data_IF_342108351368
#
_entry.id   IF_342108351368
#
_cell.length_a   1.000
_cell.length_b   1.000
_cell.length_c   1.000
_cell.angle_alpha   90.00
_cell.angle_beta   90.00
_cell.angle_gamma   90.00
#
_symmetry.space_group_name_H-M   'P 1'
#
loop_
_entity.id
_entity.type
_entity.pdbx_description
1 polymer ?
#
# COMPACT_ATOMS: atom_id res chain seq x y z
N UNK A 1 5.99 2.92 27.89
CA UNK A 1 5.19 2.69 26.45
C UNK A 1 5.62 2.09 25.31
N UNK A 2 4.86 1.12 25.17
CA UNK A 2 5.30 -0.18 24.31
C UNK A 2 5.75 0.53 22.86
N UNK A 3 7.21 0.02 22.17
CA UNK A 3 7.51 0.49 21.40
C UNK A 3 6.66 -0.07 20.11
N UNK A 4 6.16 0.51 19.42
CA UNK A 4 5.36 0.22 18.15
C UNK A 4 5.83 -0.31 16.95
N UNK A 5 6.35 -1.59 17.18
CA UNK A 5 7.09 -2.59 15.79
C UNK A 5 6.34 -2.73 14.40
N UNK A 6 7.18 -1.84 13.40
CA UNK A 6 6.56 -1.84 11.73
C UNK A 6 7.18 -2.64 10.79
N UNK A 7 6.95 -3.02 9.84
CA UNK A 7 7.55 -3.50 8.77
C UNK A 7 8.05 -2.60 7.63
N UNK A 8 9.60 -2.80 7.35
CA UNK A 8 10.17 -2.03 6.62
C UNK A 8 10.26 -3.14 5.13
N UNK A 9 10.49 -2.83 4.26
CA UNK A 9 10.75 -3.85 2.60
C UNK A 9 11.75 -3.09 2.28
N UNK A 10 12.32 -3.83 2.02
CA UNK A 10 13.58 -3.66 0.40
C UNK A 10 13.46 -4.69 -0.58
N UNK A 11 12.51 -4.18 -1.38
CA UNK A 11 11.76 -4.20 -3.10
C UNK A 11 13.30 -5.44 -3.51
N UNK A 12 14.49 -4.55 -3.69
CA UNK A 12 15.63 -5.45 -4.12
C UNK A 12 16.10 -6.43 -4.03
N UNK A 13 16.47 -6.68 -2.70
CA UNK A 13 16.46 -7.59 -1.80
C UNK A 13 15.46 -8.91 -1.62
N UNK A 14 14.22 -8.58 -2.06
CA UNK A 14 13.21 -9.18 -1.42
C UNK A 14 13.26 -9.49 0.29
N UNK A 15 13.09 -8.70 0.69
CA UNK A 15 13.48 -8.57 2.28
C UNK A 15 12.79 -7.87 2.94
N UNK A 16 11.71 -8.26 4.05
CA UNK A 16 11.28 -7.22 5.13
C UNK A 16 12.13 -7.29 6.39
N UNK A 17 11.98 -6.32 7.39
CA UNK A 17 12.87 -5.79 8.45
C UNK A 17 11.63 -5.49 9.50
N UNK A 18 11.59 -5.96 10.66
CA UNK A 18 10.46 -5.70 11.50
C UNK A 18 11.69 -4.50 12.37
N UNK A 19 10.89 -3.33 12.45
CA UNK A 19 11.82 -2.41 12.95
C UNK A 19 10.97 -1.61 14.17
N UNK A 20 11.37 -0.97 15.23
CA UNK A 20 11.13 -0.01 15.73
C UNK A 20 10.34 1.12 15.03
N UNK A 21 9.48 1.90 14.87
CA UNK A 21 8.67 2.92 14.73
C UNK A 21 9.25 4.08 15.28
N UNK A 22 10.03 4.77 14.30
CA UNK A 22 11.29 5.37 14.95
C UNK A 22 10.98 7.03 13.79
N UNK A 23 11.40 8.53 13.89
CA UNK A 23 11.52 9.53 13.08
C UNK A 23 12.69 8.91 11.85
N UNK A 24 11.73 9.36 10.73
CA UNK A 24 12.45 9.54 8.86
C UNK A 24 14.28 9.28 8.98
N UNK A 25 15.29 8.92 9.74
CA UNK A 25 16.10 8.74 9.21
C UNK A 25 15.75 6.94 7.76
N UNK A 26 16.40 7.96 6.75
CA UNK A 26 16.14 7.02 5.33
C UNK A 26 16.57 5.75 6.20
N UNK A 27 15.99 4.60 6.40
CA UNK A 27 16.33 3.14 6.76
C UNK A 27 16.90 2.58 5.42
N UNK A 28 18.10 2.01 5.54
CA UNK A 28 18.86 1.48 5.05
C UNK A 28 18.49 -0.18 4.44
N UNK A 29 18.78 -0.54 3.57
CA UNK A 29 19.29 -1.85 4.04
C UNK A 29 19.70 -2.44 4.38
N UNK A 30 20.40 -3.31 5.21
CA UNK A 30 21.75 -3.94 5.64
C UNK A 30 22.50 -4.49 4.46
N UNK A 31 21.47 -5.32 3.40
CA UNK A 31 22.26 -5.99 2.19
C UNK A 31 22.84 -5.19 0.92
N UNK A 32 21.81 -3.99 0.67
CA UNK A 32 22.41 -3.36 -0.50
C UNK A 32 21.85 -2.01 0.05
N UNK A 33 22.31 -1.42 0.85
CA UNK A 33 22.17 0.20 1.45
C UNK A 33 20.78 0.92 0.41
N UNK A 34 19.97 0.33 -0.09
CA UNK A 34 18.80 1.19 -0.52
C UNK A 34 17.97 1.29 0.49
N UNK A 35 17.21 2.33 0.13
CA UNK A 35 16.22 2.30 0.63
C UNK A 35 14.73 1.97 1.51
N UNK A 36 14.48 1.58 2.55
CA UNK A 36 13.37 0.70 2.95
C UNK A 36 12.50 1.39 3.23
N UNK A 37 11.18 0.40 2.34
CA UNK A 37 9.79 1.52 2.21
C UNK A 37 9.16 0.74 3.60
N UNK A 38 8.46 1.82 3.89
CA UNK A 38 7.32 1.30 5.31
C UNK A 38 6.05 0.67 4.84
N UNK A 39 5.97 -0.60 4.84
CA UNK A 39 5.12 -1.24 4.58
C UNK A 39 3.81 -1.54 5.65
N UNK A 40 3.68 -0.76 6.85
CA UNK A 40 3.06 -0.93 8.24
C UNK A 40 2.91 -2.41 9.24
N UNK A 41 2.19 -2.19 10.42
CA UNK A 41 2.47 -3.24 10.92
C UNK A 41 2.17 -4.45 10.94
N UNK A 42 0.91 -4.44 9.93
CA UNK A 42 -0.06 -5.64 9.61
C UNK A 42 0.59 -6.60 8.54
N UNK A 43 1.62 -5.89 8.05
CA UNK A 43 2.54 -6.58 6.65
C UNK A 43 2.87 -8.22 6.93
N UNK A 44 2.56 -9.17 6.43
CA UNK A 44 3.00 -10.43 5.85
C UNK A 44 3.98 -10.63 4.94
N UNK A 45 5.45 -10.99 4.98
CA UNK A 45 6.01 -10.92 4.20
C UNK A 45 6.00 -12.06 3.06
N UNK A 46 5.54 -11.87 2.08
CA UNK A 46 6.00 -13.61 0.97
C UNK A 46 6.98 -14.06 0.99
N UNK A 47 6.95 -15.27 0.42
CA UNK A 47 8.60 -15.66 0.30
C UNK A 47 9.38 -15.49 -0.70
N UNK A 48 10.47 -15.35 -0.21
CA UNK A 48 11.38 -14.54 -1.11
C UNK A 48 11.49 -15.03 -2.55
N UNK A 49 11.14 -16.50 -2.77
CA UNK A 49 11.12 -16.85 -4.04
C UNK A 49 9.82 -16.36 -4.90
N UNK A 50 9.14 -16.48 -4.25
CA UNK A 50 7.54 -16.18 -5.21
C UNK A 50 7.61 -14.65 -5.72
N UNK A 51 8.48 -14.56 -6.71
CA UNK A 51 8.64 -13.46 -7.71
C UNK A 51 7.17 -12.85 -7.91
N UNK A 52 6.07 -13.33 -8.75
CA UNK A 52 4.57 -12.62 -8.29
C UNK A 52 4.55 -11.83 -7.42
N UNK A 53 4.36 -12.25 -6.04
CA UNK A 53 4.02 -11.73 -5.12
C UNK A 53 4.83 -10.59 -4.84
N UNK A 54 6.27 -10.54 -5.19
CA UNK A 54 6.93 -9.66 -4.58
C UNK A 54 6.60 -8.77 -5.62
N UNK A 55 6.77 -8.59 -7.11
CA UNK A 55 5.90 -7.86 -8.01
C UNK A 55 4.69 -7.12 -7.90
N UNK A 56 3.91 -8.23 -7.36
CA UNK A 56 2.76 -7.09 -6.80
C UNK A 56 2.78 -6.11 -5.54
N UNK A 57 3.72 -6.67 -4.94
CA UNK A 57 3.69 -5.42 -3.73
C UNK A 57 4.66 -4.47 -3.86
N UNK A 58 5.80 -4.63 -4.89
CA UNK A 58 6.19 -3.79 -5.71
C UNK A 58 5.17 -2.22 -6.00
N UNK A 59 4.40 -2.59 -6.60
CA UNK A 59 3.16 -1.95 -6.90
C UNK A 59 2.21 -0.94 -6.22
N UNK A 60 1.96 -2.22 -5.03
CA UNK A 60 1.37 -1.25 -4.09
C UNK A 60 2.16 -0.35 -2.76
N UNK A 61 3.16 -0.70 -2.91
CA UNK A 61 4.28 0.21 -2.19
C UNK A 61 4.45 0.99 -2.80
N UNK A 62 4.91 1.00 -3.96
CA UNK A 62 5.22 2.06 -4.64
C UNK A 62 3.75 3.31 -4.83
N UNK A 63 2.57 2.57 -4.91
CA UNK A 63 1.40 3.33 -5.02
C UNK A 63 1.11 4.09 -3.83
N UNK A 64 1.56 3.72 -2.60
CA UNK A 64 1.52 4.45 -0.76
C UNK A 64 0.45 3.43 -0.36
N UNK A 65 0.22 2.16 -0.76
CA UNK A 65 -0.88 1.19 -0.57
C UNK A 65 0.10 0.50 0.86
N UNK A 66 0.09 0.69 1.76
CA UNK A 66 0.69 -0.07 3.45
C UNK A 66 -0.24 -0.99 3.70
N UNK A 67 -0.34 -1.51 4.97
CA UNK A 67 -0.76 -2.70 5.94
C UNK A 67 -0.74 -2.48 6.73
N UNK A 68 -1.70 -1.32 7.21
CA UNK A 68 -2.01 -0.89 8.55
C UNK A 68 -3.14 -1.72 9.43
N UNK A 69 -3.11 -2.18 10.33
CA UNK A 69 -4.73 -2.90 11.17
C UNK A 69 -5.10 -1.82 11.52
N UNK A 70 -6.31 -1.39 11.28
CA UNK A 70 -7.68 -0.69 12.35
C UNK A 70 -7.71 -1.14 13.53
N UNK A 71 -8.76 -1.08 14.44
CA UNK A 71 -8.92 -1.43 16.20
C UNK A 71 -9.51 -2.07 15.67
N UNK A 72 -10.76 -2.21 14.93
CA UNK A 72 -11.63 -3.41 14.33
C UNK A 72 -11.45 -4.12 12.95
N UNK A 73 -10.47 -4.13 12.16
CA UNK A 73 -10.10 -5.11 11.28
C UNK A 73 -9.11 -4.86 10.32
N UNK A 74 -8.13 -5.82 9.89
CA UNK A 74 -6.71 -6.33 8.94
C UNK A 74 -7.43 -5.25 8.09
N UNK A 75 -5.96 -4.90 7.67
CA UNK A 75 -5.91 -3.93 6.11
C UNK A 75 -6.70 -4.12 5.23
N UNK A 76 -7.75 -4.61 5.08
CA UNK A 76 -8.52 -5.06 4.14
C UNK A 76 -8.13 -5.95 2.84
N UNK A 77 -8.61 -5.91 1.74
CA UNK A 77 -8.01 -6.72 0.60
C UNK A 77 -6.95 -6.27 0.27
N UNK A 78 -5.79 -7.72 -0.41
CA UNK A 78 -4.84 -6.47 -0.58
C UNK A 78 -4.57 -7.48 -1.53
N UNK A 79 -3.84 -6.92 -3.28
CA UNK A 79 -3.79 -8.22 -4.39
C UNK A 79 -2.72 -8.86 -3.46
N UNK A 80 -2.59 -10.45 -4.03
CA UNK A 80 -1.20 -10.94 -3.87
C UNK A 80 -0.67 -11.45 -5.31
N UNK A 81 -1.09 -11.38 -6.29
CA UNK A 81 -0.74 -11.22 -7.36
C UNK A 81 -1.09 -10.43 -8.50
N UNK A 82 0.34 -10.40 -9.47
CA UNK A 82 0.45 -9.77 -10.44
C UNK A 82 -1.03 -9.05 -11.39
N UNK A 83 -1.45 -10.35 -11.13
CA UNK A 83 -2.73 -10.28 -12.04
C UNK A 83 -3.99 -9.40 -11.57
N UNK A 84 -3.84 -9.91 -10.34
CA UNK A 84 -5.35 -8.87 -9.23
C UNK A 84 -4.70 -7.23 -9.61
N UNK A 85 -3.78 -7.19 -9.40
CA UNK A 85 -2.93 -5.76 -9.76
C UNK A 85 -3.04 -5.10 -11.00
N UNK A 86 -2.73 -5.77 -12.16
CA UNK A 86 -3.50 -5.39 -13.59
C UNK A 86 -5.17 -5.48 -13.56
N UNK A 87 -5.78 -5.88 -12.92
CA UNK A 87 -6.79 -5.51 -12.76
C UNK A 87 -7.36 -4.47 -12.16
N UNK A 88 -7.00 -4.25 -11.35
CA UNK A 88 -7.23 -3.43 -10.34
C UNK A 88 -6.58 -1.54 -11.24
N UNK A 89 -5.42 -1.96 -12.23
CA UNK A 89 -4.70 -0.62 -12.57
C UNK A 89 -5.45 -0.54 -13.80
N UNK A 90 -6.27 -1.77 -14.67
CA UNK A 90 -6.83 -1.01 -15.73
C UNK A 90 -8.27 -0.94 -15.00
N UNK A 91 -9.00 -1.06 -14.15
CA UNK A 91 -10.14 -0.61 -13.34
C UNK A 91 -9.75 0.80 -13.36
N UNK A 92 -8.54 1.42 -12.53
CA UNK A 92 -8.32 2.88 -11.85
C UNK A 92 -8.04 3.86 -13.44
N UNK A 93 -7.61 3.15 -14.35
CA UNK A 93 -7.54 3.90 -15.79
C UNK A 93 -9.25 3.80 -16.43
N UNK A 94 -9.76 2.70 -16.68
CA UNK A 94 -10.99 2.82 -16.83
C UNK A 94 -12.44 3.77 -16.59
N UNK A 95 -11.73 4.11 -14.75
CA UNK A 95 -13.45 4.98 -14.25
C UNK A 95 -12.62 6.00 -13.76
N UNK A 96 -11.30 6.06 -13.53
CA UNK A 96 -9.89 7.14 -13.49
C UNK A 96 -10.32 7.78 -12.09
N UNK A 97 -10.71 6.45 -11.42
CA UNK A 97 -10.40 6.18 -9.82
C UNK A 97 -8.55 6.45 -9.06
N UNK A 98 -8.09 6.73 -8.52
CA UNK A 98 -7.14 7.19 -8.12
C UNK A 98 -6.45 5.89 -7.73
N UNK A 99 -5.59 5.17 -7.84
CA UNK A 99 -4.38 4.38 -8.18
C UNK A 99 -4.85 3.79 -6.91
N UNK A 100 -4.48 4.32 -6.07
CA UNK A 100 -4.41 3.60 -4.49
C UNK A 100 -5.53 3.42 -3.93
N UNK A 101 -6.77 3.66 -4.56
CA UNK A 101 -7.84 3.64 -4.46
C UNK A 101 -8.75 2.09 -4.71
N UNK A 102 -8.25 2.28 -5.90
CA UNK A 102 -8.37 0.65 -7.08
C UNK A 102 -7.85 -0.12 -6.81
N UNK A 103 -6.30 -0.23 -6.06
CA UNK A 103 -5.77 -1.33 -4.91
C UNK A 103 -6.19 -2.11 -3.78
N UNK A 104 -6.97 -1.07 -3.64
CA UNK A 104 -7.76 -1.48 -2.20
C UNK A 104 -9.01 -2.23 -2.41
N UNK A 105 -9.59 -2.02 -3.79
CA UNK A 105 -11.04 -2.49 -3.87
C UNK A 105 -10.80 -4.66 -3.60
N UNK A 106 -11.93 -5.02 -2.99
CA UNK A 106 -12.53 -6.11 -3.01
C UNK A 106 -12.56 -6.38 -3.90
N UNK A 107 -13.65 -5.90 -4.49
CA UNK A 107 -14.41 -5.91 -5.55
C UNK A 107 -14.38 -5.13 -6.91
N UNK A 108 -14.38 -5.18 -8.10
CA UNK A 108 -14.16 -4.69 -9.39
C UNK A 108 -15.86 -4.79 -10.05
N UNK A 109 -16.70 -5.62 -9.52
CA UNK A 109 -17.56 -5.71 -10.41
C UNK A 109 -18.69 -4.94 -10.29
N UNK A 110 -18.54 -3.94 -9.08
CA UNK A 110 -19.50 -2.88 -8.86
C UNK A 110 -19.12 -1.55 -8.84
N UNK A 111 -19.26 -0.97 -10.33
CA UNK A 111 -19.30 0.60 -10.32
C UNK A 111 -20.03 1.29 -9.97
N UNK A 112 -19.60 1.33 -8.46
CA UNK A 112 -20.34 2.42 -7.66
C UNK A 112 -19.67 3.91 -8.45
N UNK A 113 -21.15 4.54 -9.01
CA UNK A 113 -20.48 6.07 -9.56
C UNK A 113 -21.05 6.54 -8.06
N UNK A 114 -20.04 7.05 -7.52
CA UNK A 114 -20.33 8.17 -6.37
C UNK A 114 -20.06 9.24 -7.56
N UNK A 115 -21.01 10.43 -7.47
CA UNK A 115 -20.92 11.35 -7.63
C UNK A 115 -20.33 11.96 -6.91
N UNK A 116 -18.85 12.77 -7.73
CA UNK A 116 -17.98 13.32 -6.59
C UNK A 116 -18.46 14.21 -5.83
N UNK A 117 -17.94 14.28 -4.47
CA UNK A 117 -18.80 15.42 -3.29
C UNK A 117 -18.44 16.90 -3.78
N UNK A 118 -19.21 17.68 -4.15
CA UNK A 118 -18.85 19.12 -5.09
C UNK A 118 -17.93 19.84 -4.19
N UNK A 119 -16.65 20.03 -3.78
CA UNK A 119 -16.23 21.00 -3.09
C UNK A 119 -16.63 22.27 -2.89
N UNK A 120 -16.92 22.22 -1.70
CA UNK A 120 -17.43 23.30 -0.88
C UNK A 120 -16.57 24.37 -1.08
N UNK A 121 -17.28 25.58 -1.98
CA UNK A 121 -16.55 26.82 -1.81
C UNK A 121 -15.76 27.72 -0.49
N UNK A 122 -15.11 28.06 -0.39
CA UNK A 122 -14.77 28.69 0.58
C UNK A 122 -15.97 30.63 0.49
N UNK A 123 -16.51 31.10 1.08
CA UNK A 123 -17.20 31.92 1.46
C UNK A 123 -16.12 32.78 1.46
N UNK A 124 -15.83 33.77 0.40
CA UNK A 124 -15.17 34.92 0.51
C UNK A 124 -16.12 35.77 1.10
N UNK A 125 -15.68 36.25 2.52
CA UNK A 125 -16.26 37.31 3.16
C UNK A 125 -15.18 38.64 2.46
N UNK A 126 -15.88 39.93 2.36
CA UNK A 126 -15.38 41.42 2.31
C UNK A 126 -14.70 41.91 2.86
#
# INVERSE_FOLDING_TARGET
MGVHRTHYVCLPCRASYKQEYGPERARRCPRCAAGLIHAGSAFAAPRRSDAPAWRALTVLLTAGVGFHTSCCGGPGFRPRTPREVRERLAHAAATGEPVVRALTRYDLSFTDRRPGKPGSRPLQRR
#
